data_IF_082489909887
#
_entry.id   IF_082489909887
#
_cell.length_a   1.000
_cell.length_b   1.000
_cell.length_c   1.000
_cell.angle_alpha   90.00
_cell.angle_beta   90.00
_cell.angle_gamma   90.00
#
_symmetry.space_group_name_H-M   'P 1'
#
loop_
_entity.id
_entity.type
_entity.pdbx_description
1 polymer ?
#
# COMPACT_ATOMS: atom_id res chain seq x y z
N UNK A 1 -13.55 -16.56 17.07
CA UNK A 1 -11.82 -16.68 17.57
C UNK A 1 -11.87 -15.40 18.20
N UNK A 2 -10.67 -15.75 19.56
CA UNK A 2 -10.81 -14.68 20.54
C UNK A 2 -9.80 -13.40 19.73
N UNK A 3 -10.50 -12.55 19.91
CA UNK A 3 -9.96 -10.70 19.59
C UNK A 3 -8.90 -10.74 19.83
N UNK A 4 -8.07 -11.04 20.20
CA UNK A 4 -6.56 -10.57 20.80
C UNK A 4 -6.02 -9.90 19.80
N UNK A 5 -5.72 -8.82 20.06
CA UNK A 5 -5.16 -7.80 19.29
C UNK A 5 -3.52 -8.60 18.78
N UNK A 6 -3.34 -9.08 17.84
CA UNK A 6 -1.75 -9.47 17.88
C UNK A 6 -0.75 -8.33 18.30
N UNK A 7 0.55 -8.81 18.78
CA UNK A 7 1.27 -8.13 19.50
C UNK A 7 2.28 -7.29 18.00
N UNK A 8 2.84 -6.18 18.54
CA UNK A 8 3.35 -5.33 17.48
C UNK A 8 4.39 -6.33 16.31
N UNK A 9 4.90 -7.42 16.53
CA UNK A 9 5.84 -8.00 15.95
C UNK A 9 5.04 -9.02 14.67
N UNK A 10 3.69 -9.85 15.41
CA UNK A 10 2.59 -10.74 14.67
C UNK A 10 2.15 -9.60 13.76
N UNK A 11 1.91 -8.14 13.66
CA UNK A 11 1.05 -7.36 13.18
C UNK A 11 2.04 -6.97 12.08
N UNK A 12 3.11 -6.73 12.17
CA UNK A 12 4.30 -6.37 10.87
C UNK A 12 4.82 -7.44 10.31
N UNK A 13 4.00 -8.54 10.66
CA UNK A 13 4.94 -9.71 9.60
C UNK A 13 2.96 -9.97 8.95
N UNK A 14 2.41 -10.06 9.50
CA UNK A 14 0.92 -10.01 8.75
C UNK A 14 1.07 -9.02 7.69
N UNK A 15 1.54 -7.33 7.77
CA UNK A 15 1.13 -6.26 6.95
C UNK A 15 1.91 -6.75 5.97
N UNK A 16 3.75 -7.36 5.74
CA UNK A 16 4.13 -8.03 4.74
C UNK A 16 3.41 -8.58 4.06
N UNK A 17 2.88 -10.00 4.70
CA UNK A 17 2.28 -10.78 4.07
C UNK A 17 1.07 -10.81 3.01
N UNK A 18 0.56 -9.64 3.77
CA UNK A 18 -0.37 -8.93 2.87
C UNK A 18 0.12 -8.31 1.74
N UNK A 19 0.95 -7.26 1.71
CA UNK A 19 1.39 -6.58 0.81
C UNK A 19 2.35 -7.41 -0.35
N UNK A 20 2.65 -8.59 -0.19
CA UNK A 20 3.37 -9.31 -0.95
C UNK A 20 2.16 -10.27 -1.69
N UNK A 21 1.60 -10.76 -1.25
CA UNK A 21 0.42 -11.60 -1.71
C UNK A 21 -0.67 -10.97 -2.15
N UNK A 22 -1.37 -9.60 -2.14
CA UNK A 22 -2.41 -8.83 -2.28
C UNK A 22 -1.92 -7.61 -3.27
N UNK A 23 -2.79 -8.17 -4.93
CA UNK A 23 -2.56 -7.54 -5.76
C UNK A 23 -3.73 -7.17 -6.40
N UNK A 24 -4.18 -6.06 -7.17
CA UNK A 24 -3.62 -5.05 -7.21
C UNK A 24 -3.86 -4.27 -5.71
N UNK A 25 -3.21 -2.96 -4.79
CA UNK A 25 -3.38 -2.26 -4.61
C UNK A 25 -3.45 -0.92 -5.09
N UNK A 26 -4.70 -0.41 -3.88
CA UNK A 26 -4.41 1.28 -3.55
C UNK A 26 -3.97 2.11 -3.17
N UNK A 27 -3.00 3.32 -4.30
CA UNK A 27 -1.50 4.17 -3.80
C UNK A 27 -2.58 5.48 -4.08
N UNK A 28 -2.68 5.86 -2.98
CA UNK A 28 -3.33 7.19 -2.25
C UNK A 28 -1.98 8.07 -2.62
N UNK A 29 -2.16 9.40 -3.15
CA UNK A 29 -1.49 10.11 -3.49
C UNK A 29 -2.27 11.58 -2.97
N UNK A 30 -1.77 12.75 -2.34
CA UNK A 30 -2.20 14.46 -2.37
C UNK A 30 -1.64 15.01 -3.37
N UNK A 31 -2.94 15.79 -3.80
CA UNK A 31 -2.58 16.96 -4.81
C UNK A 31 -3.11 18.26 -4.20
N UNK A 32 -2.62 18.88 -3.23
CA UNK A 32 -2.91 19.68 -2.22
C UNK A 32 -4.11 19.61 -1.52
N UNK A 33 -5.22 19.92 -1.55
CA UNK A 33 -6.78 19.63 -0.26
C UNK A 33 -6.79 18.24 -1.20
N UNK A 34 -6.55 17.50 -2.16
CA UNK A 34 -7.83 16.49 -2.75
C UNK A 34 -6.76 15.45 -2.79
N UNK A 35 -7.28 13.68 -2.47
CA UNK A 35 -6.83 12.99 -2.98
C UNK A 35 -6.93 12.34 -4.10
N UNK A 36 -5.98 11.74 -5.00
CA UNK A 36 -5.63 10.84 -5.97
C UNK A 36 -5.78 9.37 -5.86
N UNK A 37 -6.45 8.31 -6.08
CA UNK A 37 -6.76 6.53 -6.24
C UNK A 37 -6.08 6.24 -7.12
N UNK A 38 -5.33 5.27 -7.36
CA UNK A 38 -4.87 4.27 -8.37
C UNK A 38 -5.08 3.33 -7.94
N UNK A 39 -5.29 2.10 -8.89
CA UNK A 39 -4.78 0.70 -8.82
C UNK A 39 -3.57 0.46 -9.42
N UNK A 40 -2.03 0.15 -8.03
CA UNK A 40 -1.01 -0.20 -8.78
C UNK A 40 -1.07 -1.92 -8.26
N UNK A 41 0.62 -2.31 -8.89
CA UNK A 41 1.03 -3.57 -8.43
C UNK A 41 2.18 -3.31 -7.85
N UNK A 42 1.84 -3.55 -6.36
CA UNK A 42 3.32 -3.54 -5.64
C UNK A 42 4.46 -4.94 -5.30
N UNK A 43 5.42 -4.36 -5.07
CA UNK A 43 6.55 -5.48 -5.12
C UNK A 43 7.03 -5.49 -3.47
N UNK A 44 6.54 -5.78 -2.86
CA UNK A 44 7.13 -6.08 -1.31
C UNK A 44 9.03 -6.32 -1.17
N UNK A 45 9.88 -5.86 -0.34
CA UNK A 45 10.84 -6.54 -0.28
C UNK A 45 11.11 -6.03 1.24
N UNK A 46 10.85 -7.00 2.18
CA UNK A 46 11.12 -6.91 3.21
C UNK A 46 12.19 -6.34 4.14
N UNK A 47 13.23 -7.35 3.21
CA UNK A 47 14.49 -7.93 3.38
C UNK A 47 15.08 -6.29 3.69
N UNK A 48 14.78 -5.42 2.40
CA UNK A 48 15.05 -3.59 2.05
C UNK A 48 14.00 -3.14 2.87
N UNK A 49 12.93 -3.36 3.42
CA UNK A 49 12.07 -2.47 4.36
C UNK A 49 11.43 -1.55 3.50
N UNK A 50 11.31 -1.57 1.85
CA UNK A 50 10.86 -1.38 1.46
C UNK A 50 9.45 -2.03 0.13
N UNK A 51 8.80 -1.25 -0.37
CA UNK A 51 7.74 -1.53 -1.35
C UNK A 51 7.85 -0.62 -2.62
N UNK A 52 8.17 -1.27 -3.79
CA UNK A 52 8.49 -1.04 -5.02
C UNK A 52 6.75 -0.52 -5.84
N UNK A 53 6.68 0.20 -6.60
CA UNK A 53 5.83 0.25 -7.91
C UNK A 53 6.47 0.84 -8.51
N UNK A 54 6.54 0.03 -9.94
CA UNK A 54 6.60 0.22 -11.24
C UNK A 54 5.81 1.22 -11.79
N UNK A 55 6.08 2.55 -12.40
CA UNK A 55 5.10 3.67 -12.43
C UNK A 55 5.89 4.46 -13.61
N UNK A 56 5.47 5.03 -14.51
CA UNK A 56 5.28 5.50 -15.76
C UNK A 56 6.42 6.92 -15.46
N UNK A 57 7.51 7.37 -15.74
CA UNK A 57 8.11 8.34 -15.61
C UNK A 57 7.14 9.99 -16.07
N UNK A 58 6.30 9.64 -16.98
CA UNK A 58 5.56 10.68 -17.67
C UNK A 58 4.09 11.10 -17.10
N UNK A 59 4.25 10.73 -15.94
CA UNK A 59 2.74 10.90 -15.46
C UNK A 59 2.47 12.29 -14.28
N UNK A 60 1.43 12.99 -14.12
CA UNK A 60 0.97 14.12 -13.06
C UNK A 60 1.27 13.67 -11.67
N UNK A 61 1.34 12.23 -11.44
CA UNK A 61 1.55 11.38 -10.51
C UNK A 61 3.25 11.53 -9.58
N UNK A 62 4.14 11.98 -10.90
CA UNK A 62 5.55 12.46 -10.20
C UNK A 62 5.94 13.58 -9.45
N UNK A 63 5.17 14.95 -10.01
CA UNK A 63 5.31 16.09 -9.60
C UNK A 63 4.30 16.05 -8.16
N UNK A 64 2.95 15.18 -8.10
CA UNK A 64 2.36 14.97 -7.07
C UNK A 64 3.00 14.27 -5.90
N UNK A 65 4.14 13.06 -6.37
CA UNK A 65 4.67 12.51 -4.94
C UNK A 65 6.05 13.36 -4.35
N UNK A 66 6.88 14.15 -5.75
CA UNK A 66 8.06 15.14 -5.61
C UNK A 66 7.07 16.43 -4.36
N UNK A 67 6.36 16.82 -4.81
CA UNK A 67 5.40 17.57 -3.93
C UNK A 67 5.14 17.72 -2.03
N UNK A 68 4.36 16.06 -2.49
CA UNK A 68 3.84 15.49 -1.05
C UNK A 68 4.20 14.24 -1.42
N UNK A 69 5.74 13.59 -0.48
CA UNK A 69 6.30 12.33 -0.45
C UNK A 69 4.92 11.43 0.28
N UNK A 70 4.35 12.16 1.29
CA UNK A 70 3.62 11.20 1.94
C UNK A 70 2.27 10.15 1.29
N UNK A 71 2.55 8.99 0.83
CA UNK A 71 1.50 8.05 0.41
C UNK A 71 0.98 7.65 1.51
N UNK A 72 -0.27 6.88 0.79
CA UNK A 72 -0.50 5.62 1.47
C UNK A 72 -0.68 4.14 0.63
N UNK A 73 -0.84 3.02 1.21
CA UNK A 73 -1.25 1.68 0.04
C UNK A 73 -2.29 0.98 1.18
N UNK A 74 -3.70 0.96 -0.26
CA UNK A 74 -4.30 0.50 0.75
C UNK A 74 -4.73 -1.16 0.13
N UNK A 75 -4.93 -2.48 0.83
CA UNK A 75 -4.28 -3.59 0.35
C UNK A 75 -6.14 -4.27 0.89
N UNK A 76 -6.99 -4.86 -0.12
CA UNK A 76 -7.80 -5.44 0.02
C UNK A 76 -8.17 -6.86 -0.68
N UNK A 77 -8.50 -7.56 -0.14
CA UNK A 77 -8.74 -9.03 -0.53
C UNK A 77 -10.52 -8.57 -0.88
N UNK A 78 -11.09 -8.45 -1.70
CA UNK A 78 -12.25 -8.75 -1.90
C UNK A 78 -13.00 -10.27 -1.80
N UNK A 79 -12.03 -11.58 -1.39
CA UNK A 79 -12.73 -12.70 -1.93
C UNK A 79 -12.76 -13.20 -0.14
N UNK A 80 -11.46 -12.09 0.51
CA UNK A 80 -11.83 -12.69 2.01
C UNK A 80 -13.01 -12.56 3.00
N UNK A 81 -14.11 -11.69 2.51
CA UNK A 81 -15.45 -11.29 2.81
C UNK A 81 -15.97 -12.42 4.32
N UNK A 82 -14.65 -11.96 5.11
CA UNK A 82 -14.67 -12.02 6.38
C UNK A 82 -15.38 -10.73 7.28
N UNK A 83 -16.61 -10.77 7.03
CA UNK A 83 -17.69 -9.83 7.84
C UNK A 83 -18.11 -10.32 8.99
#
# INVERSE_FOLDING_TARGET
>A
MPDTKPDDASAIDMIWELADKLDPCLLVTRDGDWQRVRPVFARARRDEGRIYILTDTSGEKHEQIVRFPQVSLAFADPQANDY
#
